data_IF_605890608209
#
_entry.id   IF_605890608209
#
_cell.length_a   1.000
_cell.length_b   1.000
_cell.length_c   1.000
_cell.angle_alpha   90.00
_cell.angle_beta   90.00
_cell.angle_gamma   90.00
#
_symmetry.space_group_name_H-M   'P 1'
#
loop_
_entity.id
_entity.type
_entity.pdbx_description
1 polymer ?
#
# COMPACT_ATOMS: atom_id res chain seq x y z
N UNK A 1 -8.22 -23.00 -31.07
CA UNK A 1 -7.09 -22.03 -30.08
C UNK A 1 -5.77 -22.10 -30.49
N UNK A 2 -5.15 -21.07 -30.97
CA UNK A 2 -3.91 -21.09 -31.23
C UNK A 2 -3.16 -20.43 -29.86
N UNK A 3 -2.72 -20.93 -29.34
CA UNK A 3 -1.71 -20.25 -28.19
C UNK A 3 -0.46 -19.87 -28.56
N UNK A 4 -0.01 -18.55 -28.95
CA UNK A 4 1.22 -18.15 -29.36
C UNK A 4 1.47 -17.66 -27.89
N UNK A 5 3.30 -18.12 -27.45
CA UNK A 5 3.90 -17.62 -26.48
C UNK A 5 4.81 -16.26 -27.08
N UNK A 6 4.68 -15.18 -26.67
CA UNK A 6 5.70 -14.00 -26.81
C UNK A 6 6.65 -13.75 -26.23
N UNK A 7 7.80 -14.34 -26.03
CA UNK A 7 9.24 -13.80 -25.31
C UNK A 7 9.24 -12.61 -25.83
N UNK A 8 9.57 -11.34 -24.66
CA UNK A 8 10.06 -10.08 -24.07
C UNK A 8 11.35 -10.01 -23.80
N UNK A 9 12.46 -9.95 -24.46
CA UNK A 9 13.55 -9.92 -23.27
C UNK A 9 13.43 -9.02 -22.31
N UNK A 10 13.87 -9.58 -21.18
CA UNK A 10 14.39 -7.90 -19.83
C UNK A 10 14.74 -6.50 -20.55
N UNK A 11 15.52 -6.56 -21.23
CA UNK A 11 16.16 -5.57 -21.52
C UNK A 11 15.45 -4.62 -22.45
N UNK A 12 14.25 -5.04 -22.54
CA UNK A 12 13.25 -3.93 -23.34
C UNK A 12 12.65 -3.48 -22.34
N UNK A 13 12.47 -4.02 -21.32
CA UNK A 13 11.71 -3.57 -20.02
C UNK A 13 12.39 -2.25 -19.29
N UNK A 14 12.17 -1.22 -19.26
CA UNK A 14 13.24 -0.02 -18.99
C UNK A 14 12.39 1.07 -17.55
N UNK A 15 11.02 0.16 -17.47
CA UNK A 15 10.33 0.83 -16.43
C UNK A 15 9.39 -0.20 -15.44
N UNK A 16 8.50 0.27 -14.43
CA UNK A 16 7.92 -0.77 -13.42
C UNK A 16 6.75 -1.70 -14.17
N UNK A 17 6.65 -0.08 -15.07
CA UNK A 17 5.09 -0.75 -15.78
C UNK A 17 5.58 -0.45 -17.06
N UNK A 18 5.05 -1.47 -18.21
CA UNK A 18 5.15 -1.66 -19.54
C UNK A 18 4.18 -1.97 -20.24
N UNK A 19 3.81 -0.86 -21.26
CA UNK A 19 2.34 -1.43 -22.05
C UNK A 19 2.98 -1.95 -23.34
N UNK A 20 2.44 -2.81 -23.85
CA UNK A 20 2.85 -3.39 -25.00
C UNK A 20 2.02 -3.26 -26.32
N UNK A 21 1.78 -3.07 -27.40
CA UNK A 21 0.68 -3.39 -28.34
C UNK A 21 1.25 -4.95 -29.44
N UNK A 22 0.05 -5.55 -29.38
CA UNK A 22 0.08 -6.64 -30.40
C UNK A 22 -0.77 -6.14 -31.41
N UNK A 23 -0.28 -6.60 -32.32
CA UNK A 23 -0.77 -6.03 -34.04
C UNK A 23 -0.99 -7.30 -34.38
N UNK A 24 -2.23 -8.11 -34.30
CA UNK A 24 -2.31 -9.50 -35.50
C UNK A 24 -2.74 -8.56 -37.07
N UNK A 25 -1.72 -8.69 -37.71
CA UNK A 25 -2.40 -8.78 -39.29
C UNK A 25 -2.67 -10.21 -39.59
N UNK A 26 -4.19 -10.85 -40.19
CA UNK A 26 -4.74 -11.65 -40.76
C UNK A 26 -5.30 -10.68 -41.73
N UNK A 27 -5.47 -11.06 -43.34
CA UNK A 27 -5.85 -10.78 -44.36
C UNK A 27 -6.51 -9.28 -44.58
N UNK A 28 -6.09 -8.24 -44.70
CA UNK A 28 -6.55 -6.78 -44.30
C UNK A 28 -7.38 -6.35 -42.89
N UNK A 29 -7.05 -7.30 -42.35
CA UNK A 29 -7.83 -6.61 -40.80
C UNK A 29 -6.62 -6.80 -39.75
N UNK A 30 -6.11 -5.46 -39.30
CA UNK A 30 -5.49 -5.23 -38.64
C UNK A 30 -6.21 -5.50 -36.97
N UNK A 31 -6.11 -6.37 -36.27
CA UNK A 31 -6.53 -6.39 -34.32
C UNK A 31 -5.36 -6.00 -33.91
N UNK A 32 -5.79 -4.85 -33.25
CA UNK A 32 -4.44 -4.74 -31.56
C UNK A 32 -5.41 -4.95 -30.63
N UNK A 33 -4.23 -5.21 -30.10
CA UNK A 33 -4.72 -5.57 -28.40
C UNK A 33 -3.35 -5.32 -27.40
N UNK A 34 -3.70 -4.27 -26.61
CA UNK A 34 -3.02 -3.53 -25.73
C UNK A 34 -2.68 -4.46 -24.38
N UNK A 35 -1.84 -4.90 -24.18
CA UNK A 35 -1.35 -5.89 -23.00
C UNK A 35 0.04 -4.82 -22.12
N UNK A 36 -0.94 -4.98 -20.55
CA UNK A 36 0.04 -4.20 -19.62
C UNK A 36 1.00 -5.11 -19.15
N UNK A 37 2.19 -5.39 -18.90
CA UNK A 37 3.23 -5.84 -17.84
C UNK A 37 3.42 -4.91 -17.17
N UNK A 38 3.85 -5.46 -15.64
CA UNK A 38 4.19 -5.24 -14.41
C UNK A 38 5.87 -5.97 -14.21
N UNK A 39 7.70 -5.28 -14.77
CA UNK A 39 8.24 -5.93 -14.58
C UNK A 39 8.45 -5.39 -12.91
N UNK A 40 8.52 -6.78 -12.06
CA UNK A 40 9.07 -6.44 -10.89
C UNK A 40 11.01 -6.77 -11.15
N UNK A 41 11.11 -5.35 -10.21
CA UNK A 41 13.27 -5.67 -10.06
C UNK A 41 12.76 -6.73 -9.03
N UNK A 42 13.72 -8.03 -8.91
CA UNK A 42 14.27 -8.57 -7.99
C UNK A 42 14.45 -7.84 -6.34
N UNK A 43 13.41 -7.73 -5.27
CA UNK A 43 13.61 -7.09 -4.55
C UNK A 43 12.97 -6.40 -4.45
N UNK A 44 11.43 -6.47 -5.43
CA UNK A 44 10.43 -5.44 -5.18
C UNK A 44 9.34 -5.85 -5.01
N UNK A 45 8.53 -5.16 -3.95
CA UNK A 45 7.10 -6.10 -3.30
C UNK A 45 6.12 -5.66 -4.92
N UNK A 46 5.53 -6.62 -4.74
CA UNK A 46 4.49 -7.37 -5.64
C UNK A 46 3.36 -6.20 -5.53
N UNK A 47 3.31 -6.08 -4.65
CA UNK A 47 2.08 -4.81 -4.55
C UNK A 47 2.42 -3.22 -4.56
N UNK A 48 3.45 -3.01 -5.13
CA UNK A 48 4.28 -1.40 -5.59
C UNK A 48 4.11 -1.58 -7.42
N UNK A 49 2.93 -0.58 -7.94
CA UNK A 49 2.92 -0.54 -9.17
C UNK A 49 3.45 1.03 -9.94
N UNK A 50 3.51 1.85 -8.63
CA UNK A 50 4.32 3.14 -8.84
C UNK A 50 5.09 3.31 -7.51
N UNK A 51 6.38 4.27 -7.72
CA UNK A 51 7.53 4.16 -6.91
C UNK A 51 6.97 5.69 -6.18
N UNK A 52 6.12 6.42 -6.94
CA UNK A 52 5.84 7.65 -6.21
C UNK A 52 4.44 7.72 -4.97
N UNK A 53 3.87 6.73 -5.57
CA UNK A 53 2.80 6.64 -4.32
C UNK A 53 3.14 5.82 -3.76
N UNK A 54 4.57 4.78 -3.57
CA UNK A 54 4.96 3.88 -2.63
C UNK A 54 5.61 4.88 -1.65
N UNK A 55 6.47 5.93 -2.20
CA UNK A 55 7.44 6.48 -0.89
C UNK A 55 6.05 7.45 -0.37
N UNK A 56 4.93 8.13 -0.67
CA UNK A 56 4.31 8.73 -0.09
C UNK A 56 3.44 7.59 0.81
N UNK A 57 3.06 6.62 0.84
CA UNK A 57 2.74 6.14 1.47
C UNK A 57 3.22 5.61 3.20
N UNK A 58 5.31 5.54 2.56
CA UNK A 58 5.82 5.29 3.94
C UNK A 58 6.13 6.64 4.92
N UNK A 59 5.20 7.11 4.62
CA UNK A 59 4.94 8.58 5.46
C UNK A 59 4.94 7.85 7.28
N UNK A 60 4.15 6.74 7.30
CA UNK A 60 4.15 6.40 8.83
C UNK A 60 5.37 5.46 9.21
N UNK A 61 6.10 5.50 8.50
CA UNK A 61 7.44 4.32 9.32
C UNK A 61 8.69 5.25 8.69
N UNK A 62 8.89 6.63 8.10
CA UNK A 62 10.03 7.67 7.85
C UNK A 62 9.62 8.51 8.69
N UNK A 63 11.26 9.26 9.45
CA UNK A 63 10.64 10.64 9.86
C UNK A 63 10.86 11.64 8.58
N UNK A 64 9.73 12.70 9.56
CA UNK A 64 9.37 13.77 8.16
C UNK A 64 10.42 14.64 7.62
N UNK A 65 11.39 14.83 7.72
CA UNK A 65 12.74 15.03 7.41
C UNK A 65 13.02 14.25 6.07
N UNK A 66 13.28 12.86 6.10
CA UNK A 66 13.23 11.63 5.17
C UNK A 66 11.91 12.00 4.01
N UNK A 67 10.66 12.03 4.66
CA UNK A 67 9.70 11.89 3.42
C UNK A 67 9.73 13.72 3.27
N UNK A 68 9.90 15.18 3.14
CA UNK A 68 10.18 15.70 2.71
C UNK A 68 10.93 15.59 1.69
N UNK A 69 11.89 15.29 1.89
CA UNK A 69 13.68 15.50 1.17
C UNK A 69 13.16 14.26 -0.11
N UNK A 70 12.16 13.26 0.08
CA UNK A 70 12.32 12.12 -1.27
C UNK A 70 11.04 13.00 -2.03
N UNK A 71 9.78 13.82 -1.68
CA UNK A 71 8.82 14.24 -2.56
C UNK A 71 9.60 15.56 -2.88
N UNK A 72 10.95 15.87 -3.35
CA UNK A 72 11.64 17.00 -3.83
C UNK A 72 11.93 16.79 -5.31
N UNK A 73 13.02 15.09 -5.06
CA UNK A 73 14.03 14.68 -5.68
C UNK A 73 12.86 14.09 -7.23
N UNK A 74 13.89 14.40 -7.91
CA UNK A 74 13.47 13.88 -9.45
C UNK A 74 13.30 12.51 -9.27
N UNK A 75 12.60 12.19 -10.61
CA UNK A 75 11.73 10.87 -10.58
C UNK A 75 13.24 9.36 -10.35
N UNK A 76 14.11 9.61 -10.48
CA UNK A 76 15.78 8.22 -11.12
C UNK A 76 15.96 8.65 -9.31
N UNK A 77 16.10 9.73 -9.11
CA UNK A 77 16.70 9.58 -7.31
C UNK A 77 15.55 9.38 -6.19
N UNK A 78 14.42 9.25 -6.56
CA UNK A 78 13.53 8.95 -5.31
C UNK A 78 13.39 7.02 -5.88
N UNK A 79 13.70 6.88 -6.90
CA UNK A 79 13.69 5.02 -6.72
C UNK A 79 15.10 4.71 -6.11
N UNK A 80 15.93 5.44 -5.99
CA UNK A 80 17.34 5.19 -5.58
C UNK A 80 16.98 5.25 -3.97
N UNK A 81 16.55 6.67 -3.70
CA UNK A 81 16.18 6.63 -2.03
C UNK A 81 15.07 5.80 -1.68
N UNK A 82 14.41 5.19 -2.42
CA UNK A 82 13.31 4.23 -1.61
C UNK A 82 13.92 2.95 -1.72
N UNK A 83 14.77 2.20 -2.49
CA UNK A 83 15.55 1.17 -2.40
C UNK A 83 16.63 1.37 -1.11
N UNK A 84 17.11 2.67 -1.08
CA UNK A 84 17.96 2.30 -0.09
C UNK A 84 17.20 2.61 1.90
N UNK A 85 16.12 3.39 1.66
CA UNK A 85 15.34 3.32 2.73
C UNK A 85 14.89 1.94 3.06
N UNK A 86 14.45 0.78 2.28
CA UNK A 86 14.18 -0.16 2.30
C UNK A 86 15.31 -1.17 2.62
N UNK A 87 16.40 -0.87 2.10
CA UNK A 87 17.38 -1.66 2.33
C UNK A 87 17.89 -1.44 4.13
N UNK A 88 17.68 -0.25 4.36
CA UNK A 88 18.21 -0.23 5.90
C UNK A 88 17.62 -0.55 6.54
N UNK A 89 16.23 -0.79 6.61
CA UNK A 89 14.75 -1.89 7.21
C UNK A 89 14.59 -3.13 6.98
N UNK A 90 15.99 -3.58 5.91
CA UNK A 90 15.01 -4.93 5.67
C UNK A 90 15.95 -5.87 6.85
N UNK A 91 14.83 -6.71 7.37
CA UNK A 91 15.28 -7.64 8.19
C UNK A 91 16.45 -8.92 8.12
N UNK A 92 16.29 -9.14 6.43
CA UNK A 92 16.94 -10.53 6.08
C UNK A 92 17.80 -10.21 4.82
N UNK A 93 19.16 -8.96 5.33
CA UNK A 93 19.73 -8.36 4.07
C UNK A 93 20.44 -9.22 2.97
N UNK A 94 20.56 -10.18 3.16
CA UNK A 94 21.24 -11.41 2.76
C UNK A 94 20.54 -12.42 1.34
N UNK A 95 19.32 -11.52 1.53
CA UNK A 95 17.94 -12.35 0.74
C UNK A 95 17.60 -11.66 -0.48
N UNK A 96 16.90 -11.81 -1.40
CA UNK A 96 16.72 -10.97 -2.64
C UNK A 96 15.58 -10.11 -2.34
N UNK A 97 14.56 -11.06 -1.03
CA UNK A 97 13.49 -10.47 -0.94
C UNK A 97 13.36 -9.65 0.49
N UNK A 98 12.35 -8.66 0.72
CA UNK A 98 12.49 -7.93 1.48
C UNK A 98 11.49 -8.05 2.39
N UNK A 99 10.97 -9.21 3.36
CA UNK A 99 9.28 -9.25 3.94
C UNK A 99 9.18 -8.39 4.60
N UNK A 100 9.94 -7.22 5.37
CA UNK A 100 8.95 -6.38 5.76
C UNK A 100 8.29 -5.15 4.43
N UNK A 101 8.74 -4.91 3.43
CA UNK A 101 8.60 -4.36 2.40
C UNK A 101 7.19 -4.65 1.85
N UNK A 102 7.24 -6.27 1.81
CA UNK A 102 6.14 -6.81 1.41
C UNK A 102 4.75 -7.00 1.97
N UNK A 103 5.55 -7.29 3.55
CA UNK A 103 4.44 -6.87 4.90
C UNK A 103 3.49 -5.69 4.57
N UNK A 104 4.48 -4.56 4.43
CA UNK A 104 4.00 -3.09 4.66
C UNK A 104 3.23 -2.81 3.71
N UNK A 105 3.34 -3.37 2.26
CA UNK A 105 2.39 -2.74 1.04
C UNK A 105 1.36 -3.56 0.76
N UNK A 106 1.50 -5.21 1.51
CA UNK A 106 0.44 -5.96 1.34
C UNK A 106 -0.63 -5.25 2.29
N UNK A 107 -0.30 -4.67 3.36
CA UNK A 107 -1.10 -4.07 4.42
C UNK A 107 -1.88 -2.78 3.61
N UNK A 108 -0.76 -1.91 3.63
CA UNK A 108 -1.02 -0.89 2.35
C UNK A 108 -2.78 -1.28 1.44
N UNK A 109 -2.57 -2.48 0.50
CA UNK A 109 -3.12 -2.31 -0.31
C UNK A 109 -4.67 -3.18 0.52
N UNK A 110 -4.59 -3.82 1.12
CA UNK A 110 -6.00 -3.99 1.97
C UNK A 110 -6.53 -3.28 2.67
N UNK A 111 -5.58 -1.98 3.40
CA UNK A 111 -6.12 -1.14 3.72
C UNK A 111 -7.16 0.10 2.28
N UNK A 112 -6.57 -0.20 1.21
CA UNK A 112 -7.09 0.50 0.28
C UNK A 112 -8.60 -0.22 -0.18
N UNK A 113 -8.69 -1.45 -0.12
CA UNK A 113 -9.48 -2.69 -0.63
C UNK A 113 -10.56 -2.27 0.48
N UNK A 114 -10.22 -2.31 1.91
CA UNK A 114 -11.23 -2.14 2.65
C UNK A 114 -11.53 -0.93 3.89
N UNK A 115 -10.71 -0.07 3.61
CA UNK A 115 -10.86 1.40 4.44
C UNK A 115 -10.95 2.39 3.17
N UNK A 116 -11.58 2.31 2.19
CA UNK A 116 -11.74 3.13 1.05
C UNK A 116 -12.90 4.26 1.66
N UNK A 117 -13.06 5.56 0.65
CA UNK A 117 -14.01 6.45 1.16
C UNK A 117 -13.82 7.65 0.77
N UNK A 118 -14.06 8.97 1.33
CA UNK A 118 -13.98 9.94 1.12
C UNK A 118 -11.82 10.29 0.48
N UNK A 119 -11.21 8.88 1.00
CA UNK A 119 -10.08 9.29 0.79
C UNK A 119 -9.31 7.82 0.86
N UNK A 120 -8.36 7.56 -0.06
CA UNK A 120 -7.78 6.34 -0.08
C UNK A 120 -7.67 5.94 1.18
N UNK A 121 -7.82 4.30 1.56
CA UNK A 121 -7.84 3.81 2.51
C UNK A 121 -6.72 3.51 3.54
N UNK A 122 -5.56 3.55 2.84
CA UNK A 122 -3.71 4.15 3.66
C UNK A 122 -4.09 5.50 4.14
N UNK A 123 -4.81 6.55 3.76
CA UNK A 123 -4.68 7.74 4.61
C UNK A 123 -6.06 7.81 5.47
N UNK A 124 -6.66 6.67 5.32
CA UNK A 124 -7.78 6.69 6.92
C UNK A 124 -6.94 6.38 8.18
N UNK A 125 -8.10 6.67 8.83
CA UNK A 125 -7.08 6.45 10.56
C UNK A 125 -7.18 5.06 10.45
N UNK A 126 -8.48 4.49 10.18
CA UNK A 126 -8.14 2.80 10.18
C UNK A 126 -7.55 2.38 9.28
N UNK A 127 -7.16 2.63 8.25
CA UNK A 127 -5.78 2.34 7.49
C UNK A 127 -4.72 2.32 7.84
N UNK A 128 -4.28 3.80 8.62
CA UNK A 128 -3.18 4.04 9.29
C UNK A 128 -2.87 2.72 10.56
N UNK A 129 -3.67 2.39 11.36
CA UNK A 129 -3.52 1.67 12.50
C UNK A 129 -3.05 0.08 12.17
N UNK A 130 -4.04 -0.29 10.98
CA UNK A 130 -4.41 -1.29 10.26
C UNK A 130 -2.19 -1.72 9.64
N UNK A 131 -1.86 -1.11 9.06
CA UNK A 131 -0.68 -0.69 8.13
C UNK A 131 0.21 -0.76 9.47
N UNK A 132 0.21 -0.06 10.59
CA UNK A 132 1.73 -0.14 11.13
C UNK A 132 1.39 -1.37 12.58
N UNK A 133 0.48 -1.77 12.83
CA UNK A 133 0.02 -3.02 13.87
C UNK A 133 -0.42 -3.94 13.10
N UNK A 134 -1.11 -4.08 11.76
CA UNK A 134 -1.57 -5.30 10.94
C UNK A 134 -2.82 -5.57 11.50
N UNK A 135 -3.77 -6.64 11.54
CA UNK A 135 -4.95 -6.86 11.71
C UNK A 135 -5.07 -7.35 13.16
N UNK A 136 -6.30 -6.32 13.88
CA UNK A 136 -6.84 -6.63 15.17
C UNK A 136 -6.84 -7.94 15.50
N UNK A 137 -6.86 -8.35 16.54
CA UNK A 137 -6.71 -9.53 17.26
C UNK A 137 -8.51 -9.44 17.66
N UNK A 138 -9.37 -8.73 18.20
CA UNK A 138 -10.89 -8.48 17.99
C UNK A 138 -11.30 -7.27 17.45
N UNK A 139 -12.61 -7.12 16.92
CA UNK A 139 -12.94 -5.98 16.51
C UNK A 139 -14.42 -5.94 16.68
N UNK A 140 -14.57 -4.92 17.82
CA UNK A 140 -15.78 -4.86 18.15
C UNK A 140 -16.69 -3.39 17.40
N UNK A 141 -18.25 -3.66 17.29
CA UNK A 141 -18.88 -2.64 16.80
C UNK A 141 -20.21 -1.91 17.83
N UNK A 142 -19.98 -0.65 18.27
CA UNK A 142 -21.38 -0.77 19.00
C UNK A 142 -22.40 -0.43 17.96
N UNK A 143 -23.81 -1.20 18.55
CA UNK A 143 -24.98 -0.72 17.80
C UNK A 143 -25.57 0.46 18.12
N UNK A 144 -25.98 1.28 17.39
CA UNK A 144 -27.15 2.40 17.58
C UNK A 144 -28.05 2.41 18.46
N UNK A 145 -28.14 3.09 19.51
CA UNK A 145 -29.06 2.77 20.35
C UNK A 145 -30.06 4.37 20.57
N UNK A 146 -31.34 3.95 20.98
CA UNK A 146 -32.32 5.22 20.93
C UNK A 146 -31.58 6.79 21.86
N UNK A 147 -30.20 6.26 23.08
CA UNK A 147 -29.68 7.52 23.02
C UNK A 147 -28.44 7.72 22.90
N UNK A 148 -27.82 7.29 21.87
CA UNK A 148 -26.62 7.20 20.69
C UNK A 148 -26.53 6.87 19.53
N UNK A 149 -26.68 7.73 18.37
CA UNK A 149 -26.86 7.27 17.07
C UNK A 149 -25.49 7.16 16.42
N UNK A 150 -24.49 7.53 17.63
CA UNK A 150 -23.19 6.91 17.18
C UNK A 150 -22.72 6.13 17.22
N UNK A 151 -21.72 5.36 15.61
CA UNK A 151 -21.13 4.30 16.20
C UNK A 151 -19.63 4.51 16.12
N UNK A 152 -19.55 3.65 16.92
CA UNK A 152 -18.10 3.14 17.16
C UNK A 152 -17.12 1.76 16.69
N UNK A 153 -15.88 1.46 16.61
CA UNK A 153 -15.25 0.32 16.54
C UNK A 153 -14.29 0.18 17.43
N UNK A 154 -14.29 -0.49 18.04
CA UNK A 154 -12.88 -0.73 18.52
C UNK A 154 -12.01 -2.15 18.02
N UNK A 155 -10.60 -2.00 17.98
CA UNK A 155 -9.66 -2.76 17.81
C UNK A 155 -9.17 -3.21 18.63
N UNK A 156 -8.92 -4.25 19.10
CA UNK A 156 -8.19 -4.51 20.40
C UNK A 156 -6.62 -5.36 19.76
N UNK A 157 -5.57 -4.87 20.18
CA UNK A 157 -4.20 -5.76 19.93
C UNK A 157 -3.68 -6.26 21.21
N UNK A 158 -3.73 -7.69 21.54
CA UNK A 158 -3.44 -8.40 22.64
C UNK A 158 -1.88 -8.18 22.59
N UNK A 159 -0.96 -8.26 22.15
CA UNK A 159 0.25 -8.56 21.86
C UNK A 159 1.14 -6.88 22.50
N UNK A 160 0.37 -6.24 22.10
CA UNK A 160 1.34 -4.62 22.70
C UNK A 160 -0.13 -4.19 24.00
N UNK A 161 -1.09 -4.85 24.12
CA UNK A 161 -1.97 -4.44 24.88
C UNK A 161 -2.88 -2.99 24.73
N UNK A 162 -3.37 -3.16 23.86
CA UNK A 162 -3.76 -1.71 23.26
C UNK A 162 -5.03 -1.47 22.36
N UNK A 163 -6.06 -0.58 22.65
CA UNK A 163 -7.06 -0.68 21.89
C UNK A 163 -7.35 0.69 21.06
N UNK A 164 -7.64 0.61 19.92
CA UNK A 164 -7.93 1.66 19.18
C UNK A 164 -9.47 2.08 18.98
N UNK A 165 -10.12 3.41 19.38
CA UNK A 165 -11.85 3.49 19.26
C UNK A 165 -12.05 4.24 18.18
N UNK A 166 -12.29 3.73 17.22
CA UNK A 166 -12.43 4.69 16.10
C UNK A 166 -14.18 5.00 16.16
N UNK A 167 -14.56 6.68 15.91
CA UNK A 167 -15.84 6.56 15.77
C UNK A 167 -16.55 7.26 14.55
N UNK A 168 -17.24 6.74 13.92
CA UNK A 168 -18.23 7.37 13.06
C UNK A 168 -18.60 8.40 13.10
N UNK A 169 -18.25 9.50 12.68
CA UNK A 169 -18.53 11.45 13.12
C UNK A 169 -19.66 11.68 12.55
N UNK A 170 -20.30 10.91 11.06
CA UNK A 170 -20.94 11.36 10.14
C UNK A 170 -22.44 10.57 9.86
N UNK A 171 -21.99 9.54 10.33
CA UNK A 171 -22.97 7.66 10.32
C UNK A 171 -22.82 7.58 8.53
N UNK A 172 -21.85 8.18 8.33
CA UNK A 172 -21.43 7.69 6.57
C UNK A 172 -19.91 6.83 6.43
N UNK A 173 -19.84 6.03 7.75
CA UNK A 173 -18.82 5.30 7.91
C UNK A 173 -17.10 5.64 7.58
N UNK A 174 -16.74 7.43 8.15
CA UNK A 174 -15.82 7.97 8.29
C UNK A 174 -15.64 7.64 9.35
N UNK A 175 -15.03 6.94 9.53
CA UNK A 175 -14.27 6.50 11.34
C UNK A 175 -13.26 7.17 11.27
N UNK A 176 -12.82 8.17 12.78
CA UNK A 176 -11.97 8.61 13.11
C UNK A 176 -11.29 8.01 14.52
N UNK A 177 -10.26 7.90 14.41
CA UNK A 177 -9.71 7.69 15.87
C UNK A 177 -9.79 8.89 16.96
N UNK A 178 -10.39 7.94 17.74
CA UNK A 178 -10.89 8.79 19.28
C UNK A 178 -10.01 8.53 20.61
N UNK A 179 -9.16 7.74 20.22
CA UNK A 179 -7.90 7.30 21.28
C UNK A 179 -7.14 7.82 20.76
N UNK A 180 -5.75 9.12 21.93
CA UNK A 180 -5.09 8.92 21.44
C UNK A 180 -3.75 8.53 21.15
N UNK A 181 -3.17 8.36 19.63
CA UNK A 181 -1.48 7.31 19.44
C UNK A 181 -0.87 7.69 20.80
N UNK A 182 -0.72 8.43 22.31
CA UNK A 182 0.26 8.57 22.91
C UNK A 182 0.56 7.43 23.39
N UNK A 183 2.11 7.17 23.69
CA UNK A 183 3.10 6.00 24.28
C UNK A 183 2.90 4.56 23.20
N UNK A 184 2.64 5.07 21.77
CA UNK A 184 2.97 4.47 20.83
C UNK A 184 4.16 4.69 19.95
N UNK A 185 5.43 4.06 20.33
CA UNK A 185 6.89 4.66 19.97
C UNK A 185 7.09 4.39 18.41
N UNK A 186 6.07 4.93 17.47
CA UNK A 186 6.22 4.86 16.38
C UNK A 186 7.45 6.09 15.79
N UNK A 187 8.95 5.41 16.26
CA UNK A 187 10.00 5.92 15.19
C UNK A 187 10.73 5.54 14.20
#
# INVERSE_FOLDING_TARGET
>A
YFNEYFFIPSNDMNSLKNDFSVILKQNLKNKQKNISFSKFKSGISSYISNIDLAIKQMKYIIDDDKYERSNKKFRKDKENLFYALWKDMDPTPDTEHNELMDEYYKRVSYANENFDGWKDGWETDRGMVYILFGPPDQVERTNPSMASSTLYQIWTYNRISKQFIFKDQNGFGDFRLDSPLNGIGIR
#
